data_IF_701988224796
#
_entry.id   IF_701988224796
#
_cell.length_a   1.000
_cell.length_b   1.000
_cell.length_c   1.000
_cell.angle_alpha   90.00
_cell.angle_beta   90.00
_cell.angle_gamma   90.00
#
_symmetry.space_group_name_H-M   'P 1'
#
loop_
_entity.id
_entity.type
_entity.pdbx_description
1 polymer ?
#
# COMPACT_ATOMS: atom_id res chain seq x y z
N UNK A 1 -27.93 -13.51 1.97
CA UNK A 1 -28.37 -12.15 2.77
C UNK A 1 -29.28 -12.51 3.88
N UNK A 2 -30.40 -13.12 3.64
CA UNK A 2 -31.76 -13.65 4.77
C UNK A 2 -30.66 -14.58 5.94
N UNK A 3 -30.41 -15.46 4.84
CA UNK A 3 -29.66 -16.38 5.40
C UNK A 3 -28.79 -16.46 6.43
N UNK A 4 -28.04 -15.18 6.75
CA UNK A 4 -27.06 -14.56 7.34
C UNK A 4 -27.56 -13.90 8.45
N UNK A 5 -26.92 -14.69 9.51
CA UNK A 5 -27.16 -14.03 10.91
C UNK A 5 -26.54 -12.52 11.35
N UNK A 6 -27.16 -11.20 11.34
CA UNK A 6 -27.00 -9.97 11.42
C UNK A 6 -26.97 -9.44 13.19
N UNK A 7 -25.91 -9.28 13.16
CA UNK A 7 -25.44 -8.76 14.71
C UNK A 7 -25.36 -7.25 14.90
N UNK A 8 -26.45 -6.50 15.73
CA UNK A 8 -26.14 -5.44 15.39
C UNK A 8 -24.77 -4.36 16.26
N UNK A 9 -24.40 -3.36 15.75
CA UNK A 9 -23.25 -2.49 16.18
C UNK A 9 -23.35 -1.04 16.61
N UNK A 10 -23.09 -0.85 18.28
CA UNK A 10 -23.22 0.30 18.90
C UNK A 10 -22.62 1.57 17.96
N UNK A 11 -22.84 3.13 17.86
CA UNK A 11 -22.19 3.57 17.75
C UNK A 11 -20.92 4.09 18.66
N UNK A 12 -20.95 3.70 19.71
CA UNK A 12 -19.96 3.46 20.90
C UNK A 12 -19.06 2.51 20.15
N UNK A 13 -19.36 1.70 19.25
CA UNK A 13 -17.85 0.77 18.63
C UNK A 13 -17.65 0.84 17.26
N UNK A 14 -17.90 2.09 17.23
CA UNK A 14 -17.37 2.70 16.00
C UNK A 14 -15.67 3.82 16.67
N UNK A 15 -15.04 2.97 16.10
CA UNK A 15 -13.45 4.10 15.81
C UNK A 15 -12.88 3.78 14.47
N UNK A 16 -11.48 5.58 14.28
CA UNK A 16 -11.03 5.57 13.07
C UNK A 16 -9.93 5.77 13.50
N UNK A 17 -8.98 5.22 12.96
CA UNK A 17 -7.50 5.70 13.21
C UNK A 17 -6.59 5.86 11.97
N UNK A 18 -5.60 6.55 12.09
CA UNK A 18 -4.77 6.59 11.14
C UNK A 18 -3.30 6.96 11.47
N UNK A 19 -2.42 5.90 10.79
CA UNK A 19 -1.20 5.83 10.84
C UNK A 19 0.00 6.76 9.49
N UNK A 20 0.89 7.19 9.68
CA UNK A 20 1.14 7.92 8.27
C UNK A 20 3.14 7.20 8.13
N UNK A 21 3.30 6.64 7.15
CA UNK A 21 4.65 5.87 6.89
C UNK A 21 5.37 6.37 5.69
N UNK A 22 6.33 6.73 6.15
CA UNK A 22 6.96 6.43 4.52
C UNK A 22 7.23 5.18 3.78
N UNK A 23 7.28 5.52 2.80
CA UNK A 23 7.63 4.02 1.86
C UNK A 23 8.94 4.22 1.64
N UNK A 24 10.05 2.90 1.22
CA UNK A 24 11.25 2.80 0.79
C UNK A 24 10.70 2.60 -0.55
N UNK A 25 11.31 3.41 -1.85
CA UNK A 25 11.29 4.14 -2.91
C UNK A 25 12.09 2.62 -3.80
N UNK A 26 11.76 2.23 -4.79
CA UNK A 26 12.48 1.34 -5.66
C UNK A 26 13.75 1.96 -6.17
N UNK A 27 15.15 1.26 -5.30
CA UNK A 27 16.53 2.15 -6.21
C UNK A 27 16.23 2.56 -8.28
N UNK A 28 15.25 1.99 -8.64
CA UNK A 28 15.25 2.01 -10.21
C UNK A 28 14.77 3.15 -10.64
N UNK A 29 14.25 3.78 -9.31
CA UNK A 29 12.87 5.15 -9.85
C UNK A 29 14.22 6.22 -9.66
N UNK A 30 15.42 6.04 -11.07
CA UNK A 30 15.87 7.32 -11.18
C UNK A 30 15.51 8.54 -12.33
N UNK A 31 15.56 9.81 -11.03
CA UNK A 31 14.76 10.88 -11.41
C UNK A 31 15.27 11.28 -12.70
N UNK A 32 16.82 11.50 -13.02
CA UNK A 32 17.36 11.95 -14.31
C UNK A 32 17.33 11.16 -15.74
N UNK A 33 16.97 9.48 -14.96
CA UNK A 33 16.41 8.85 -16.44
C UNK A 33 15.06 9.38 -16.60
N UNK A 34 13.91 9.39 -15.74
CA UNK A 34 12.74 9.78 -16.08
C UNK A 34 12.69 10.78 -16.55
N UNK A 35 13.22 12.07 -16.50
CA UNK A 35 13.19 13.21 -16.99
C UNK A 35 13.35 13.18 -18.50
N UNK A 36 14.40 12.48 -18.44
CA UNK A 36 15.41 12.23 -20.05
C UNK A 36 14.07 11.48 -20.47
N UNK A 37 12.97 10.44 -20.57
CA UNK A 37 12.23 9.84 -20.55
C UNK A 37 11.06 10.75 -21.09
N UNK A 38 10.78 11.96 -20.28
CA UNK A 38 9.46 12.56 -20.71
C UNK A 38 9.89 13.35 -21.53
N UNK A 39 11.12 14.28 -21.56
CA UNK A 39 11.66 14.91 -22.55
C UNK A 39 12.07 14.84 -23.64
N UNK A 40 12.10 13.45 -24.07
CA UNK A 40 12.20 12.54 -25.24
C UNK A 40 10.58 12.48 -25.80
N UNK A 41 10.35 13.58 -26.71
CA UNK A 41 9.61 13.71 -28.14
C UNK A 41 9.34 12.65 -28.73
N UNK A 42 10.30 11.59 -28.80
CA UNK A 42 10.09 10.33 -29.68
C UNK A 42 9.53 9.31 -29.12
N UNK A 43 9.84 9.38 -27.95
CA UNK A 43 9.74 8.43 -26.58
C UNK A 43 7.97 8.24 -27.22
N UNK A 44 7.31 6.75 -26.69
CA UNK A 44 6.16 6.64 -26.64
C UNK A 44 5.01 7.19 -25.88
N UNK A 45 3.98 7.56 -26.05
CA UNK A 45 3.18 8.13 -24.85
C UNK A 45 3.09 7.66 -23.75
N UNK A 46 2.92 6.25 -23.48
CA UNK A 46 2.92 4.80 -22.35
C UNK A 46 4.44 5.61 -21.39
N UNK A 47 5.32 5.35 -22.12
CA UNK A 47 6.53 5.64 -21.43
C UNK A 47 6.76 6.94 -20.84
N UNK A 48 6.23 7.90 -21.71
CA UNK A 48 6.20 9.35 -21.04
C UNK A 48 5.22 9.34 -19.89
N UNK A 49 4.16 8.93 -20.17
CA UNK A 49 2.77 8.71 -18.86
C UNK A 49 3.93 7.95 -17.69
N UNK A 50 4.18 6.96 -17.68
CA UNK A 50 4.55 6.26 -16.62
C UNK A 50 6.00 6.70 -16.24
N UNK A 51 6.81 7.57 -17.04
CA UNK A 51 7.78 8.46 -15.95
C UNK A 51 7.26 9.69 -15.58
N UNK A 52 6.40 10.16 -16.10
CA UNK A 52 5.57 11.33 -15.42
C UNK A 52 5.04 11.35 -13.84
N UNK A 53 4.39 9.94 -14.02
CA UNK A 53 3.48 9.32 -12.64
C UNK A 53 5.01 9.07 -11.73
N UNK A 54 5.98 8.33 -12.16
CA UNK A 54 6.66 8.26 -11.35
C UNK A 54 7.98 9.06 -10.68
N UNK A 55 7.73 10.45 -11.79
CA UNK A 55 8.49 11.78 -11.33
C UNK A 55 7.68 12.37 -10.16
N UNK A 56 5.88 12.56 -10.81
CA UNK A 56 5.30 12.69 -9.50
C UNK A 56 5.03 12.09 -7.99
N UNK A 57 5.54 10.70 -7.98
CA UNK A 57 5.71 9.86 -6.65
C UNK A 57 7.16 10.58 -6.01
N UNK A 58 8.37 10.68 -6.81
CA UNK A 58 9.62 11.05 -6.53
C UNK A 58 9.19 12.36 -5.69
N UNK A 59 8.49 13.17 -6.27
CA UNK A 59 8.18 14.39 -5.84
C UNK A 59 7.59 14.72 -4.71
N UNK A 60 6.70 14.24 -4.68
CA UNK A 60 5.48 13.93 -3.81
C UNK A 60 6.32 13.66 -2.51
N UNK A 61 7.37 12.84 -2.63
CA UNK A 61 8.35 11.52 -1.64
C UNK A 61 9.41 12.94 -0.73
N UNK A 62 9.88 13.24 -1.96
CA UNK A 62 10.75 14.32 -1.54
C UNK A 62 10.65 15.76 -0.73
N UNK A 63 9.15 15.95 -1.23
CA UNK A 63 8.61 17.15 -0.22
C UNK A 63 8.00 16.46 0.86
N UNK A 64 8.41 15.33 1.57
CA UNK A 64 7.89 15.29 2.88
C UNK A 64 6.93 13.99 2.90
N UNK A 65 6.01 13.83 1.65
CA UNK A 65 4.81 13.04 1.85
C UNK A 65 4.52 11.79 2.56
N UNK A 66 4.08 11.41 3.55
CA UNK A 66 3.64 10.41 4.08
C UNK A 66 2.04 9.83 3.51
N UNK A 67 2.29 8.52 3.47
CA UNK A 67 1.30 7.49 2.89
C UNK A 67 0.42 7.07 4.46
N UNK A 68 -0.97 7.44 4.41
CA UNK A 68 -2.09 7.40 5.22
C UNK A 68 -2.31 5.96 4.97
N UNK A 69 -2.63 5.21 6.54
CA UNK A 69 -3.01 3.97 6.52
C UNK A 69 -3.61 4.04 7.41
N UNK A 70 -5.47 3.42 7.39
CA UNK A 70 -6.44 3.83 7.92
C UNK A 70 -6.89 2.24 8.66
N UNK A 71 -7.78 2.54 10.23
CA UNK A 71 -8.27 1.43 10.41
C UNK A 71 -9.65 1.79 11.13
N UNK A 72 -10.67 1.48 10.09
CA UNK A 72 -12.13 1.74 10.60
C UNK A 72 -12.47 0.21 11.46
N UNK A 73 -12.57 0.66 12.66
CA UNK A 73 -13.35 -0.12 13.20
C UNK A 73 -14.90 -0.44 13.59
N UNK A 74 -15.38 -1.57 12.96
CA UNK A 74 -17.37 -1.99 13.30
C UNK A 74 -17.24 -2.72 14.22
N UNK A 75 -17.55 -2.46 15.57
CA UNK A 75 -17.60 -3.54 16.78
C UNK A 75 -16.55 -4.59 16.04
N UNK A 76 -16.88 -5.82 16.25
CA UNK A 76 -15.84 -6.95 16.29
C UNK A 76 -14.61 -7.16 14.83
N UNK A 77 -15.47 -6.16 13.62
CA UNK A 77 -14.89 -5.84 12.49
C UNK A 77 -13.31 -5.03 12.08
N UNK A 78 -12.79 -5.00 11.74
CA UNK A 78 -11.45 -3.75 11.70
C UNK A 78 -11.81 -3.66 10.25
N UNK A 79 -11.37 -3.49 8.89
CA UNK A 79 -11.52 -2.37 7.89
C UNK A 79 -9.89 -2.01 7.84
N UNK A 80 -8.75 -2.45 7.61
CA UNK A 80 -7.36 -1.93 6.77
C UNK A 80 -7.27 -1.45 6.02
N UNK A 81 -7.45 0.11 5.24
CA UNK A 81 -7.40 0.47 4.52
C UNK A 81 -5.93 1.21 3.82
N UNK A 82 -5.32 0.87 2.79
CA UNK A 82 -3.86 0.58 2.76
C UNK A 82 -2.99 0.87 1.41
N UNK A 83 -2.29 1.07 0.63
CA UNK A 83 -2.16 2.14 -0.21
C UNK A 83 -1.72 1.03 -1.17
N UNK A 84 -1.81 1.18 -2.97
CA UNK A 84 -0.92 0.15 -3.56
C UNK A 84 -1.87 -0.74 -4.07
N UNK A 85 -0.95 -2.04 -4.52
CA UNK A 85 -1.37 -3.01 -4.56
C UNK A 85 -0.99 -3.86 -4.26
N UNK A 86 -1.70 -4.74 -2.98
CA UNK A 86 -0.60 -5.51 -2.38
C UNK A 86 -0.76 -6.95 -2.15
N UNK A 87 0.10 -7.56 -2.29
CA UNK A 87 0.32 -9.53 -2.10
C UNK A 87 -1.38 -9.79 -0.47
N UNK A 88 -1.57 -10.96 -0.88
CA UNK A 88 -2.24 -11.36 -0.22
C UNK A 88 -1.43 -11.88 1.75
N UNK A 89 -0.36 -11.88 1.38
CA UNK A 89 0.36 -12.02 2.57
C UNK A 89 -0.17 -11.12 3.68
N UNK A 90 0.10 -9.62 3.11
CA UNK A 90 -0.03 -8.75 3.93
C UNK A 90 -1.93 -8.58 4.75
N UNK A 91 -2.59 -9.30 3.94
CA UNK A 91 -3.83 -9.34 4.57
C UNK A 91 -3.72 -10.56 5.66
N UNK A 92 -3.54 -11.82 5.03
CA UNK A 92 -3.20 -12.89 5.96
C UNK A 92 -2.10 -12.66 7.58
N UNK A 93 -1.04 -12.00 7.18
CA UNK A 93 -0.64 -11.19 8.56
C UNK A 93 -1.53 -10.59 9.12
N UNK A 94 -2.54 -9.90 8.88
CA UNK A 94 -3.23 -9.04 9.68
C UNK A 94 -3.98 -9.98 10.59
N UNK A 95 -4.83 -10.53 9.57
CA UNK A 95 -5.51 -11.87 10.79
C UNK A 95 -4.93 -12.21 11.32
N UNK A 96 -3.35 -12.70 11.84
CA UNK A 96 -2.50 -13.50 12.26
C UNK A 96 -2.76 -11.96 13.88
N UNK A 97 -2.20 -11.14 13.23
CA UNK A 97 -1.99 -9.53 14.26
C UNK A 97 -3.41 -9.56 15.32
N UNK A 98 -4.84 -10.12 14.81
CA UNK A 98 -5.89 -9.95 15.78
C UNK A 98 -6.90 -11.13 15.59
N UNK A 99 -6.33 -12.35 15.92
CA UNK A 99 -6.86 -13.38 15.85
C UNK A 99 -8.34 -13.50 16.11
N UNK A 100 -8.62 -12.92 17.29
CA UNK A 100 -10.02 -12.77 18.14
C UNK A 100 -11.22 -11.89 17.57
N UNK A 101 -10.96 -11.09 16.26
CA UNK A 101 -11.34 -10.25 15.90
C UNK A 101 -11.46 -10.66 13.76
N UNK A 102 -12.71 -9.87 13.10
CA UNK A 102 -12.58 -9.89 11.73
C UNK A 102 -11.53 -8.69 10.88
N UNK A 103 -10.64 -8.95 10.26
CA UNK A 103 -9.82 -8.23 9.60
C UNK A 103 -9.91 -8.31 8.68
N UNK A 104 -10.73 -7.49 7.82
CA UNK A 104 -10.67 -7.44 5.96
C UNK A 104 -9.79 -6.03 5.53
N UNK A 105 -8.90 -6.34 4.90
CA UNK A 105 -8.55 -5.47 3.91
C UNK A 105 -8.86 -4.98 2.83
N UNK A 106 -8.72 -2.95 2.90
CA UNK A 106 -8.91 -2.74 1.55
C UNK A 106 -7.75 -1.77 1.20
N UNK A 107 -6.89 -2.50 -0.20
CA UNK A 107 -6.48 -1.83 -0.98
C UNK A 107 -6.70 -1.03 -1.90
N UNK A 108 -5.72 -0.82 -2.68
CA UNK A 108 -5.53 0.22 -3.48
C UNK A 108 -5.89 1.67 -3.08
N UNK A 109 -5.55 2.20 -1.97
CA UNK A 109 -6.04 3.56 -1.31
C UNK A 109 -5.39 4.67 -2.07
N UNK A 110 -4.02 4.64 -1.94
CA UNK A 110 -2.73 5.40 -2.63
C UNK A 110 -2.06 4.52 -3.71
N UNK A 111 -2.46 4.26 -5.22
CA UNK A 111 -1.98 3.75 -6.02
C UNK A 111 -0.35 4.15 -6.50
N UNK A 112 0.06 5.16 -6.47
CA UNK A 112 1.19 5.73 -6.93
C UNK A 112 2.28 4.82 -6.34
N UNK A 113 2.57 3.75 -5.22
CA UNK A 113 3.45 2.30 -5.29
C UNK A 113 3.01 1.65 -6.08
N UNK A 114 2.26 1.13 -6.57
CA UNK A 114 1.86 0.19 -7.52
C UNK A 114 1.65 -1.17 -6.88
N UNK A 115 2.14 -1.90 -7.48
CA UNK A 115 2.18 -3.75 -6.27
C UNK A 115 3.33 -3.21 -5.43
N UNK A 116 3.05 -4.23 -4.36
CA UNK A 116 3.91 -4.16 -2.98
C UNK A 116 4.01 -5.62 -2.60
N UNK A 117 4.85 -6.41 -2.71
CA UNK A 117 5.46 -7.56 -2.90
C UNK A 117 5.85 -7.76 -0.91
N UNK A 118 6.24 -9.08 -0.83
CA UNK A 118 6.73 -9.52 0.61
C UNK A 118 8.17 -8.98 -0.01
N UNK A 119 8.68 -8.80 1.26
CA UNK A 119 10.74 -8.89 0.67
C UNK A 119 11.09 -9.92 0.35
N UNK A 120 10.72 -11.19 0.34
CA UNK A 120 10.51 -12.43 -0.23
C UNK A 120 10.17 -12.57 -1.56
N UNK A 121 9.63 -11.49 -1.89
CA UNK A 121 8.72 -11.70 -3.34
C UNK A 121 9.75 -11.12 -4.31
N UNK A 122 10.50 -10.17 -4.30
CA UNK A 122 11.26 -9.31 -4.62
C UNK A 122 12.46 -10.24 -4.87
N UNK A 123 13.34 -11.30 -4.10
CA UNK A 123 14.55 -12.38 -4.91
C UNK A 123 13.79 -13.02 -5.53
N UNK A 124 12.26 -13.53 -5.60
CA UNK A 124 11.88 -14.50 -6.46
C UNK A 124 11.70 -14.10 -7.86
N UNK A 125 11.51 -12.50 -8.08
CA UNK A 125 11.31 -11.89 -8.67
C UNK A 125 9.40 -12.62 -9.50
N UNK A 126 8.84 -12.42 -10.97
CA UNK A 126 7.83 -11.80 -11.28
C UNK A 126 7.21 -10.77 -11.72
N UNK A 127 5.84 -10.58 -12.28
CA UNK A 127 5.83 -9.33 -12.77
C UNK A 127 5.38 -8.20 -11.97
N UNK A 128 4.95 -8.65 -10.67
CA UNK A 128 4.09 -7.28 -9.81
C UNK A 128 5.95 -6.80 -8.73
N UNK A 129 6.68 -7.34 -8.97
CA UNK A 129 8.09 -6.64 -8.07
C UNK A 129 8.90 -6.13 -8.99
N UNK A 130 8.65 -6.12 -10.43
CA UNK A 130 9.64 -5.73 -11.59
C UNK A 130 9.30 -4.11 -11.08
N UNK A 131 10.23 -3.72 -11.81
CA UNK A 131 10.33 -1.91 -11.65
C UNK A 131 9.60 -1.58 -12.62
N UNK A 132 8.56 -1.96 -13.63
CA UNK A 132 7.47 -1.79 -14.62
C UNK A 132 6.52 -1.63 -13.42
N UNK A 133 6.17 -2.38 -12.50
CA UNK A 133 5.03 -2.67 -11.55
C UNK A 133 4.84 -2.30 -10.60
N UNK A 134 6.19 -2.00 -9.67
CA UNK A 134 6.23 -1.79 -8.06
C UNK A 134 7.70 -0.70 -7.91
N UNK A 135 6.92 0.29 -7.51
CA UNK A 135 7.64 1.83 -7.01
C UNK A 135 8.50 1.36 -5.38
N UNK A 136 8.19 0.41 -5.30
CA UNK A 136 8.84 0.35 -3.73
C UNK A 136 9.98 -0.82 -3.51
N UNK A 137 10.89 -0.69 -2.55
CA UNK A 137 12.00 -1.59 -2.02
C UNK A 137 11.29 -2.57 -1.15
N UNK A 138 11.96 -3.62 -1.20
CA UNK A 138 11.96 -4.81 -0.07
C UNK A 138 11.28 -4.54 0.90
N UNK A 139 12.25 -3.27 1.67
CA UNK A 139 11.83 -2.77 3.12
C UNK A 139 10.47 -2.22 3.31
N UNK A 140 9.98 -2.14 2.36
CA UNK A 140 8.49 -1.78 2.73
C UNK A 140 7.34 -2.54 3.47
N UNK A 141 7.84 -4.03 2.94
CA UNK A 141 7.12 -5.10 4.06
C UNK A 141 7.41 -4.73 5.75
N UNK A 142 8.75 -4.41 6.33
CA UNK A 142 8.82 -4.46 7.38
C UNK A 142 7.90 -2.57 7.67
N UNK A 143 7.71 -1.49 7.19
CA UNK A 143 6.96 -0.68 7.69
C UNK A 143 5.92 -0.74 7.57
N UNK A 144 5.10 -1.29 6.76
CA UNK A 144 3.35 -1.88 6.39
C UNK A 144 3.04 -3.09 7.56
N UNK A 145 4.17 -3.53 7.68
CA UNK A 145 3.63 -4.60 8.87
C UNK A 145 3.56 -4.05 10.32
N UNK A 146 4.62 -3.08 10.64
CA UNK A 146 4.96 -2.70 11.86
C UNK A 146 3.69 -1.25 11.96
N UNK A 147 3.21 -0.52 11.14
CA UNK A 147 2.01 0.18 10.59
C UNK A 147 0.70 -0.68 11.22
N UNK A 148 0.46 -1.46 10.55
CA UNK A 148 -0.50 -2.41 11.01
C UNK A 148 -0.92 -3.23 11.92
N UNK A 149 0.16 -3.45 12.86
CA UNK A 149 0.52 -4.09 13.95
C UNK A 149 -0.22 -2.74 15.44
N UNK A 150 0.27 -1.37 15.00
CA UNK A 150 0.07 -0.31 15.58
C UNK A 150 -1.32 0.30 15.30
N UNK A 151 -1.57 -0.02 14.03
CA UNK A 151 -3.22 0.28 13.83
C UNK A 151 -4.33 -0.42 14.96
N UNK A 152 -3.99 -2.14 14.87
CA UNK A 152 -4.32 -3.32 15.50
C UNK A 152 -4.35 -2.86 16.21
N UNK A 153 -3.49 -2.79 16.95
CA UNK A 153 -3.72 -2.64 18.91
C UNK A 153 -4.43 -1.32 19.22
N UNK A 154 -5.35 -2.32 20.45
CA UNK A 154 -6.41 -0.75 21.11
C UNK A 154 -5.78 -0.06 21.60
#
# INVERSE_FOLDING_TARGET
WEATKKSPISTSDLAWRVERVRLPLAATLQRDTLEKTLADTTANDRDRLNASTKLALLNRTDAGHQFELTRLRLGSVNVLHMPGELFVEYQLAAQQMKPDATVCMAAYGDYAPGYIGTEIAYTQGGYEVQASSSNTAPAVEKVLMDAMRRLLTD
#
